data_IF_589182418980
#
_entry.id   IF_589182418980
#
_cell.length_a   1.000
_cell.length_b   1.000
_cell.length_c   1.000
_cell.angle_alpha   90.00
_cell.angle_beta   90.00
_cell.angle_gamma   90.00
#
_symmetry.space_group_name_H-M   'P 1'
#
loop_
_entity.id
_entity.type
_entity.pdbx_description
1 polymer ?
#
# COMPACT_ATOMS: atom_id res chain seq x y z
N UNK A 1 -24.54 36.14 -6.18
CA UNK A 1 -23.49 35.58 -5.50
C UNK A 1 -22.13 35.84 -5.59
N UNK A 2 -21.32 36.28 -5.27
CA UNK A 2 -19.66 36.19 -5.98
C UNK A 2 -19.33 34.78 -6.05
N UNK A 3 -17.99 34.53 -6.38
CA UNK A 3 -17.09 33.31 -6.28
C UNK A 3 -16.45 33.26 -5.15
N UNK A 4 -16.40 34.61 -4.49
CA UNK A 4 -15.55 34.36 -2.98
C UNK A 4 -16.81 34.05 -2.23
N UNK A 5 -17.72 34.42 -1.87
CA UNK A 5 -18.55 34.09 -1.37
C UNK A 5 -19.20 32.75 -1.07
N UNK A 6 -19.30 31.89 -2.47
CA UNK A 6 -19.41 30.27 -2.85
C UNK A 6 -18.38 29.74 -2.32
N UNK A 7 -17.17 30.61 -2.14
CA UNK A 7 -15.86 29.70 -1.92
C UNK A 7 -15.86 29.07 -0.51
N UNK A 8 -16.24 30.55 0.36
CA UNK A 8 -16.33 30.53 1.63
C UNK A 8 -17.59 29.76 1.95
N UNK A 9 -18.59 29.55 1.81
CA UNK A 9 -19.98 28.66 1.78
C UNK A 9 -19.43 27.28 1.99
N UNK A 10 -18.90 26.85 0.95
CA UNK A 10 -18.38 25.91 0.63
C UNK A 10 -17.20 25.39 0.99
N UNK A 11 -16.54 26.21 1.95
CA UNK A 11 -15.61 26.05 2.60
C UNK A 11 -13.93 25.49 1.56
N UNK A 12 -13.98 25.90 0.79
CA UNK A 12 -12.85 25.59 -0.40
C UNK A 12 -12.35 27.02 -1.23
N UNK A 13 -11.27 26.84 -2.05
CA UNK A 13 -10.60 28.12 -1.93
C UNK A 13 -11.55 28.70 -3.75
N UNK A 14 -11.12 30.27 -3.48
CA UNK A 14 -11.75 31.09 -4.66
C UNK A 14 -11.12 30.52 -6.10
N UNK A 15 -10.39 29.86 -5.96
CA UNK A 15 -9.25 29.28 -7.16
C UNK A 15 -10.29 27.82 -8.03
N UNK A 16 -10.57 27.34 -6.41
CA UNK A 16 -11.19 25.97 -6.81
C UNK A 16 -12.38 26.55 -7.75
N UNK A 17 -13.43 27.24 -7.16
CA UNK A 17 -14.64 27.74 -7.92
C UNK A 17 -14.20 27.98 -9.38
N UNK A 18 -13.42 29.18 -9.41
CA UNK A 18 -13.01 29.56 -10.82
C UNK A 18 -12.37 28.50 -11.51
N UNK A 19 -12.06 27.36 -11.22
CA UNK A 19 -12.12 25.96 -11.77
C UNK A 19 -12.73 25.22 -12.27
N UNK A 20 -14.19 25.23 -11.36
CA UNK A 20 -15.13 24.46 -11.54
C UNK A 20 -15.94 25.28 -12.83
N UNK A 21 -15.64 26.59 -12.60
CA UNK A 21 -16.43 27.56 -14.36
C UNK A 21 -16.00 27.44 -15.21
N UNK A 22 -14.59 27.22 -15.14
CA UNK A 22 -14.15 27.19 -16.27
C UNK A 22 -13.37 25.32 -16.83
N UNK A 23 -14.45 24.57 -16.43
CA UNK A 23 -14.24 23.50 -16.30
C UNK A 23 -12.31 22.40 -16.96
N UNK A 24 -11.73 23.39 -15.66
CA UNK A 24 -9.94 23.05 -14.93
C UNK A 24 -10.14 22.16 -14.14
N UNK A 25 -11.43 21.33 -13.35
CA UNK A 25 -11.82 20.45 -12.49
C UNK A 25 -13.51 20.61 -12.34
N UNK A 26 -13.51 19.47 -11.59
CA UNK A 26 -14.80 19.37 -11.04
C UNK A 26 -15.03 19.01 -9.47
N UNK A 27 -16.53 19.83 -8.74
CA UNK A 27 -16.83 19.62 -8.15
C UNK A 27 -17.09 18.04 -6.93
N UNK A 28 -16.71 18.42 -5.92
CA UNK A 28 -16.54 16.63 -5.39
C UNK A 28 -18.23 16.42 -5.06
N UNK A 29 -18.76 15.88 -4.43
CA UNK A 29 -20.33 15.14 -4.22
C UNK A 29 -20.70 15.27 -3.41
N UNK A 30 -20.09 16.26 -2.26
CA UNK A 30 -20.40 17.11 -0.92
C UNK A 30 -20.57 19.05 -1.51
N UNK A 31 -19.66 18.77 -2.53
CA UNK A 31 -20.11 20.58 -3.11
C UNK A 31 -21.16 20.70 -3.49
N UNK A 32 -21.43 19.56 -4.32
CA UNK A 32 -22.45 19.54 -5.13
C UNK A 32 -23.52 19.52 -4.72
N UNK A 33 -24.15 18.16 -3.58
CA UNK A 33 -25.03 18.66 -2.63
C UNK A 33 -25.16 19.70 -2.05
N UNK A 34 -24.16 20.31 -1.19
CA UNK A 34 -24.25 21.99 -0.81
C UNK A 34 -24.89 23.25 -1.90
N UNK A 35 -24.47 22.74 -2.83
CA UNK A 35 -24.57 24.01 -4.22
C UNK A 35 -26.19 24.05 -4.38
N UNK A 36 -27.02 22.23 -4.80
CA UNK A 36 -27.87 22.56 -4.19
C UNK A 36 -29.02 22.66 -3.27
N UNK A 37 -28.58 22.41 -2.31
CA UNK A 37 -29.36 23.00 -1.23
C UNK A 37 -29.15 24.81 -1.14
N UNK A 38 -28.12 25.37 -1.26
CA UNK A 38 -27.60 26.79 -1.80
C UNK A 38 -28.95 27.73 -2.50
N UNK A 39 -28.26 27.25 -4.08
CA UNK A 39 -29.12 27.51 -5.19
C UNK A 39 -30.68 26.84 -5.22
N UNK A 40 -31.47 26.02 -3.93
CA UNK A 40 -32.47 25.69 -4.23
C UNK A 40 -32.54 25.15 -5.77
N UNK A 41 -32.06 23.97 -6.28
CA UNK A 41 -31.95 23.23 -7.68
C UNK A 41 -31.61 21.95 -7.26
N UNK A 42 -31.94 21.26 -7.88
CA UNK A 42 -32.23 19.51 -7.90
C UNK A 42 -30.82 19.47 -8.15
N UNK A 43 -30.29 18.06 -7.63
CA UNK A 43 -28.97 17.48 -7.43
C UNK A 43 -29.11 17.29 -8.89
N UNK A 44 -29.84 16.33 -9.91
CA UNK A 44 -29.85 15.89 -11.35
C UNK A 44 -29.80 17.40 -11.88
N UNK A 45 -30.46 18.92 -12.04
CA UNK A 45 -30.03 19.39 -12.55
C UNK A 45 -28.25 20.19 -12.83
N UNK A 46 -27.98 19.96 -11.77
CA UNK A 46 -26.64 20.38 -11.60
C UNK A 46 -25.65 18.96 -12.16
N UNK A 47 -25.95 17.60 -11.78
CA UNK A 47 -25.14 16.10 -12.10
C UNK A 47 -25.28 15.75 -13.89
N UNK A 48 -26.43 16.20 -14.58
CA UNK A 48 -26.82 16.39 -15.91
C UNK A 48 -25.95 16.41 -16.55
N UNK A 49 -24.54 17.02 -16.05
CA UNK A 49 -23.58 17.41 -17.14
C UNK A 49 -22.87 16.38 -17.81
N UNK A 50 -22.39 15.78 -19.10
CA UNK A 50 -21.68 14.70 -19.12
C UNK A 50 -21.18 14.40 -19.64
N UNK A 51 -19.91 15.84 -18.95
CA UNK A 51 -18.38 15.72 -18.38
C UNK A 51 -18.57 15.49 -17.48
N UNK A 52 -19.51 15.97 -16.65
CA UNK A 52 -19.10 15.92 -14.54
C UNK A 52 -19.59 14.48 -14.87
N UNK A 53 -20.50 13.60 -15.31
CA UNK A 53 -20.90 12.23 -15.55
C UNK A 53 -19.30 11.84 -15.57
N UNK A 54 -19.25 11.62 -16.81
CA UNK A 54 -17.78 10.90 -16.92
C UNK A 54 -16.71 11.12 -16.07
N UNK A 55 -16.55 12.09 -15.45
CA UNK A 55 -15.21 12.54 -14.57
C UNK A 55 -15.53 11.58 -13.30
N UNK A 56 -16.91 11.75 -13.20
CA UNK A 56 -16.78 10.89 -11.40
C UNK A 56 -16.93 8.80 -11.82
N UNK A 57 -17.21 8.90 -13.34
CA UNK A 57 -17.21 7.35 -13.89
C UNK A 57 -15.96 6.78 -13.93
N UNK A 58 -15.37 7.79 -14.41
CA UNK A 58 -13.60 7.79 -14.29
C UNK A 58 -12.89 7.64 -12.95
N UNK A 59 -13.02 8.78 -11.95
CA UNK A 59 -12.75 8.38 -10.76
C UNK A 59 -12.73 7.30 -10.04
N UNK A 60 -14.65 6.69 -10.28
CA UNK A 60 -15.25 5.82 -9.70
C UNK A 60 -14.23 4.51 -10.25
N UNK A 61 -14.32 4.01 -11.56
CA UNK A 61 -13.19 3.15 -12.22
C UNK A 61 -11.92 2.51 -11.56
N UNK A 62 -11.27 3.87 -11.87
CA UNK A 62 -9.95 4.38 -11.00
C UNK A 62 -10.03 3.73 -9.73
N UNK A 63 -10.96 4.20 -8.69
CA UNK A 63 -10.89 3.62 -7.40
C UNK A 63 -10.94 1.96 -7.57
N UNK A 64 -11.96 1.54 -7.99
CA UNK A 64 -12.60 0.01 -8.04
C UNK A 64 -11.01 -0.79 -8.64
N UNK A 65 -10.21 -0.12 -9.79
CA UNK A 65 -9.03 -0.82 -10.22
C UNK A 65 -8.20 -1.01 -8.91
N UNK A 66 -7.69 0.31 -8.29
CA UNK A 66 -7.19 0.16 -7.66
C UNK A 66 -7.13 -0.58 -5.97
N UNK A 67 -8.83 -0.77 -5.59
CA UNK A 67 -8.63 -1.96 -4.77
C UNK A 67 -8.54 -3.04 -5.13
N UNK A 68 -8.80 -3.79 -6.31
CA UNK A 68 -8.73 -4.63 -7.38
C UNK A 68 -7.34 -4.93 -7.04
N UNK A 69 -6.51 -4.03 -7.34
CA UNK A 69 -5.01 -4.31 -7.55
C UNK A 69 -4.55 -4.83 -6.02
N UNK A 70 -4.86 -3.69 -4.90
CA UNK A 70 -4.65 -3.85 -3.87
C UNK A 70 -4.64 -5.55 -3.21
N UNK A 71 -5.99 -6.08 -3.67
CA UNK A 71 -6.45 -7.59 -3.32
C UNK A 71 -5.37 -8.21 -3.98
N UNK A 72 -5.18 -8.04 -4.83
CA UNK A 72 -4.23 -9.10 -5.64
C UNK A 72 -3.14 -9.30 -5.39
N UNK A 73 -2.23 -7.83 -5.57
CA UNK A 73 -1.40 -7.59 -4.36
C UNK A 73 -1.00 -7.90 -2.80
N UNK A 74 -2.01 -8.09 -2.18
CA UNK A 74 -1.97 -9.03 -1.01
C UNK A 74 -1.66 -10.46 -0.71
N UNK A 75 -2.91 -10.92 -1.78
CA UNK A 75 -2.85 -12.38 -2.03
C UNK A 75 -1.21 -12.62 -2.64
N UNK A 76 -0.99 -12.23 -3.25
CA UNK A 76 0.86 -12.07 -3.64
C UNK A 76 1.25 -11.98 -3.09
N UNK A 77 1.58 -11.22 -1.98
CA UNK A 77 3.02 -11.10 -1.10
C UNK A 77 2.18 -12.02 0.25
N UNK A 78 1.06 -12.91 0.43
CA UNK A 78 1.27 -14.44 1.11
C UNK A 78 2.21 -15.20 0.85
N UNK A 79 1.80 -15.53 -0.90
CA UNK A 79 2.17 -16.49 -1.95
C UNK A 79 3.76 -16.80 -1.81
N UNK A 80 4.38 -15.08 -2.09
CA UNK A 80 6.28 -14.77 -2.29
C UNK A 80 6.30 -15.00 -0.68
N UNK A 81 5.87 -14.87 0.39
CA UNK A 81 6.28 -14.94 1.77
C UNK A 81 6.48 -16.23 1.97
N UNK A 82 4.89 -17.54 1.87
CA UNK A 82 5.38 -18.74 1.67
C UNK A 82 6.20 -19.20 0.75
N UNK A 83 6.45 -19.03 -0.23
CA UNK A 83 7.93 -19.46 -0.96
C UNK A 83 9.07 -19.07 -0.46
N UNK A 84 9.11 -17.83 -0.15
CA UNK A 84 10.61 -17.19 0.82
C UNK A 84 10.89 -18.65 1.79
N UNK A 85 9.98 -18.90 2.38
CA UNK A 85 10.14 -19.99 3.60
C UNK A 85 10.20 -21.29 3.23
N UNK A 86 9.56 -21.35 2.45
CA UNK A 86 9.87 -23.00 1.49
C UNK A 86 11.02 -23.08 1.04
N UNK A 87 11.70 -21.89 0.39
CA UNK A 87 13.02 -22.16 -0.49
C UNK A 87 13.93 -22.21 0.81
N UNK A 88 14.54 -21.79 1.86
CA UNK A 88 14.91 -21.80 2.93
C UNK A 88 15.16 -23.31 3.34
N UNK A 89 14.21 -24.31 3.45
CA UNK A 89 14.55 -25.65 3.34
C UNK A 89 14.58 -26.52 2.51
N UNK A 90 15.30 -25.79 1.23
CA UNK A 90 15.67 -26.72 -0.33
C UNK A 90 17.18 -26.22 -0.12
N UNK A 91 17.59 -27.58 -0.15
CA UNK A 91 19.16 -27.73 -0.60
C UNK A 91 19.72 -27.26 -1.38
N UNK A 92 18.55 -27.26 -3.09
CA UNK A 92 18.80 -26.50 -4.03
C UNK A 92 18.81 -25.31 -4.90
N UNK A 93 19.49 -24.15 -4.47
CA UNK A 93 19.60 -22.58 -4.76
C UNK A 93 19.17 -22.19 -6.58
N UNK A 94 18.64 -22.73 -7.04
CA UNK A 94 18.39 -22.16 -8.37
C UNK A 94 18.30 -20.44 -8.30
N UNK A 95 18.70 -19.37 -8.25
CA UNK A 95 18.68 -18.21 -7.82
C UNK A 95 18.03 -17.70 -6.96
N UNK A 96 18.36 -17.63 -5.62
CA UNK A 96 18.04 -16.63 -4.52
C UNK A 96 17.53 -15.04 -4.42
N UNK A 97 18.10 -14.95 -5.70
CA UNK A 97 18.01 -13.15 -5.80
C UNK A 97 16.27 -12.23 -6.61
N UNK A 98 16.01 -13.59 -7.14
CA UNK A 98 14.69 -13.29 -7.89
C UNK A 98 13.45 -12.75 -6.95
N UNK A 99 13.27 -13.78 -5.54
CA UNK A 99 12.14 -13.83 -4.88
C UNK A 99 12.39 -12.60 -3.70
N UNK A 100 13.11 -12.01 -3.27
CA UNK A 100 13.18 -11.24 -2.85
C UNK A 100 13.05 -9.61 -3.40
N UNK A 101 13.61 -9.41 -5.03
CA UNK A 101 13.31 -8.74 -5.38
C UNK A 101 11.82 -8.86 -5.75
N UNK A 102 11.06 -9.82 -6.58
CA UNK A 102 9.51 -9.91 -6.45
C UNK A 102 8.99 -9.39 -5.41
N UNK A 103 9.16 -9.53 -4.13
CA UNK A 103 8.39 -9.11 -2.94
C UNK A 103 8.67 -7.66 -2.47
N UNK A 104 10.15 -7.27 -2.88
CA UNK A 104 10.32 -5.63 -2.91
C UNK A 104 9.05 -5.22 -4.22
N UNK A 105 9.35 -5.48 -5.08
CA UNK A 105 8.28 -4.70 -6.09
C UNK A 105 7.14 -5.14 -6.10
N UNK A 106 6.59 -5.69 -5.41
CA UNK A 106 5.41 -6.04 -5.07
C UNK A 106 4.95 -5.35 -3.92
N UNK A 107 5.99 -5.13 -2.64
CA UNK A 107 5.83 -4.37 -1.45
C UNK A 107 5.50 -2.49 -2.56
N UNK A 108 6.20 -2.57 -3.16
CA UNK A 108 6.36 -0.72 -3.44
C UNK A 108 4.91 -0.83 -4.60
N UNK A 109 4.63 -1.26 -4.88
CA UNK A 109 3.22 -1.27 -5.74
C UNK A 109 2.09 -1.49 -5.17
N UNK A 110 2.02 -2.32 -4.03
CA UNK A 110 0.71 -2.45 -3.29
C UNK A 110 0.73 -0.41 -2.35
N UNK A 111 2.02 -0.33 -2.28
CA UNK A 111 2.06 1.03 -1.41
C UNK A 111 1.23 2.37 -2.31
N UNK A 112 2.14 2.38 -3.45
CA UNK A 112 1.48 2.97 -4.55
C UNK A 112 0.04 3.08 -4.59
N UNK A 113 -0.46 1.79 -4.26
CA UNK A 113 -1.86 1.77 -4.77
C UNK A 113 -2.97 1.93 -3.30
N UNK A 114 -2.06 1.76 -1.91
CA UNK A 114 -2.61 2.04 -1.12
C UNK A 114 -3.09 3.25 -0.30
N UNK A 115 -2.70 4.31 -1.37
CA UNK A 115 -1.95 5.98 -0.44
C UNK A 115 -3.89 6.34 -0.26
N UNK A 116 -4.85 6.29 -1.05
CA UNK A 116 -6.30 6.38 -1.35
C UNK A 116 -7.69 5.70 -0.05
N UNK A 117 -6.45 4.52 -0.15
CA UNK A 117 -7.83 3.66 0.65
C UNK A 117 -7.92 4.12 2.32
N UNK A 118 -8.88 4.92 2.47
CA UNK A 118 -9.28 5.24 4.17
C UNK A 118 -9.14 4.27 5.01
N UNK A 119 -8.87 2.79 4.56
CA UNK A 119 -8.66 1.83 5.75
C UNK A 119 -7.50 1.78 6.42
N UNK A 120 -6.33 2.01 5.38
CA UNK A 120 -4.80 2.27 6.19
C UNK A 120 -4.40 3.58 6.72
N UNK A 121 -5.81 4.59 7.11
CA UNK A 121 -5.63 5.96 8.20
C UNK A 121 -5.73 5.51 9.37
N UNK A 122 -6.13 3.86 9.99
CA UNK A 122 -6.36 4.13 11.02
C UNK A 122 -4.96 4.20 11.61
N UNK A 123 -4.94 5.54 12.65
CA UNK A 123 -4.15 5.34 13.44
C UNK A 123 -3.51 4.30 14.58
N UNK A 124 -2.38 3.44 13.63
CA UNK A 124 -1.71 2.48 14.94
C UNK A 124 -0.88 2.78 15.61
N UNK A 125 -0.74 2.47 16.81
CA UNK A 125 0.25 2.79 17.19
C UNK A 125 1.71 2.98 17.49
N UNK A 126 2.50 3.40 17.25
CA UNK A 126 3.79 3.45 17.14
C UNK A 126 4.70 2.18 17.90
N UNK A 127 3.82 2.12 19.01
CA UNK A 127 4.96 0.82 19.81
C UNK A 127 3.82 -0.92 19.43
N UNK A 128 2.56 -0.73 18.42
CA UNK A 128 2.10 -2.03 18.42
C UNK A 128 2.73 -2.55 17.18
N UNK A 129 3.15 -0.79 16.16
CA UNK A 129 3.77 -1.38 15.05
C UNK A 129 4.94 -1.80 14.94
N UNK A 130 5.71 -1.27 15.91
CA UNK A 130 7.51 -1.40 16.44
C UNK A 130 7.54 -2.41 17.32
N UNK A 131 6.39 -2.78 18.06
CA UNK A 131 6.83 -4.41 19.08
C UNK A 131 6.25 -5.57 17.88
N UNK A 132 5.73 -5.93 16.87
CA UNK A 132 5.44 -6.81 15.78
C UNK A 132 6.68 -6.77 15.14
N UNK A 133 6.87 -5.70 14.64
CA UNK A 133 8.19 -5.74 13.88
C UNK A 133 9.46 -6.16 14.26
N UNK A 134 9.51 -6.08 15.26
CA UNK A 134 10.85 -6.52 16.73
C UNK A 134 10.22 -8.23 16.92
N UNK A 135 8.99 -8.55 17.09
CA UNK A 135 8.84 -10.03 17.33
C UNK A 135 8.83 -10.42 15.48
N UNK A 136 8.70 -10.25 14.95
CA UNK A 136 8.57 -10.60 13.37
C UNK A 136 10.38 -11.05 13.03
N UNK A 137 10.94 -9.59 13.43
CA UNK A 137 12.35 -10.09 12.86
C UNK A 137 12.72 -11.66 13.80
N UNK A 138 12.62 -10.91 15.15
CA UNK A 138 13.21 -12.09 15.77
C UNK A 138 12.86 -13.57 15.44
N UNK A 139 11.48 -13.62 15.01
CA UNK A 139 11.17 -15.24 14.75
C UNK A 139 11.64 -15.43 13.26
N UNK A 140 12.00 -14.50 12.43
CA UNK A 140 13.23 -14.54 11.44
C UNK A 140 14.93 -15.00 11.66
N UNK A 141 15.15 -14.45 12.22
CA UNK A 141 16.80 -14.72 12.91
C UNK A 141 16.54 -16.13 14.09
N UNK A 142 15.43 -16.57 14.42
CA UNK A 142 15.31 -17.85 14.61
C UNK A 142 15.38 -18.69 13.58
N UNK A 143 14.45 -18.84 12.99
CA UNK A 143 14.10 -19.55 11.28
C UNK A 143 15.69 -19.86 10.80
N UNK A 144 16.51 -18.70 10.89
CA UNK A 144 17.91 -18.63 10.05
C UNK A 144 18.83 -19.34 10.68
N UNK A 145 18.66 -20.19 12.32
CA UNK A 145 19.67 -21.10 12.77
C UNK A 145 19.31 -22.60 12.35
N UNK A 146 18.04 -22.79 11.51
CA UNK A 146 18.00 -23.94 10.70
C UNK A 146 18.35 -23.78 9.32
N UNK A 147 18.78 -22.64 8.87
CA UNK A 147 19.46 -22.69 7.61
C UNK A 147 20.35 -23.18 7.35
N UNK A 148 20.56 -24.25 6.30
CA UNK A 148 21.99 -24.90 6.16
C UNK A 148 23.34 -24.08 5.82
N UNK A 149 22.63 -23.23 4.78
CA UNK A 149 23.69 -22.28 3.96
C UNK A 149 24.41 -21.49 5.04
N UNK A 150 23.24 -20.77 5.77
CA UNK A 150 24.24 -19.72 6.61
C UNK A 150 25.20 -20.75 7.62
N UNK A 151 24.63 -21.81 8.13
CA UNK A 151 25.34 -22.64 8.59
C UNK A 151 27.15 -22.85 7.64
N UNK A 152 27.35 -23.17 6.59
CA UNK A 152 27.84 -23.59 6.05
C UNK A 152 29.05 -22.53 5.79
N UNK A 153 28.01 -21.42 5.28
CA UNK A 153 29.25 -20.17 5.02
C UNK A 153 30.23 -19.66 6.44
N UNK A 154 29.01 -19.56 7.65
CA UNK A 154 30.11 -19.62 8.73
C UNK A 154 30.75 -20.41 8.99
N UNK A 155 30.57 -21.98 9.22
CA UNK A 155 31.49 -22.56 9.88
C UNK A 155 32.69 -22.84 8.67
N UNK A 156 32.79 -22.66 7.92
CA UNK A 156 34.05 -23.26 6.56
C UNK A 156 34.74 -21.65 6.66
N UNK A 157 35.86 -22.38 6.65
CA UNK A 157 37.16 -21.00 6.26
C UNK A 157 37.40 -20.89 5.04
N UNK A 158 37.28 -21.72 4.41
CA UNK A 158 37.29 -21.27 2.46
C UNK A 158 36.40 -20.38 1.60
N UNK A 159 35.50 -19.63 2.80
CA UNK A 159 35.41 -18.24 2.22
C UNK A 159 35.84 -17.11 2.08
N UNK A 160 35.97 -16.06 1.32
CA UNK A 160 36.61 -14.71 1.91
C UNK A 160 35.75 -13.71 2.87
N UNK A 161 36.51 -13.45 3.85
CA UNK A 161 35.84 -11.91 4.32
C UNK A 161 34.56 -11.26 3.33
N UNK A 162 34.93 -11.23 2.24
CA UNK A 162 34.31 -10.06 1.88
C UNK A 162 32.81 -10.86 1.01
N UNK A 163 33.01 -12.15 0.96
CA UNK A 163 32.11 -13.17 0.42
C UNK A 163 31.23 -13.60 1.66
N UNK A 164 31.48 -13.92 2.90
CA UNK A 164 30.87 -14.49 4.26
C UNK A 164 29.93 -12.90 4.65
N UNK A 165 30.44 -11.37 4.36
CA UNK A 165 29.92 -10.70 4.65
C UNK A 165 28.83 -9.80 3.93
N UNK A 166 28.88 -10.05 2.82
CA UNK A 166 28.01 -10.16 1.40
C UNK A 166 26.75 -11.15 2.19
N UNK A 167 26.99 -12.15 2.18
CA UNK A 167 25.96 -13.43 2.42
C UNK A 167 25.27 -12.95 3.60
N UNK A 168 25.75 -12.79 4.63
CA UNK A 168 25.33 -12.47 5.78
C UNK A 168 24.63 -11.11 6.04
N UNK A 169 24.93 -10.32 5.16
CA UNK A 169 23.78 -8.73 4.69
C UNK A 169 23.29 -9.05 3.87
N UNK A 170 23.03 -10.28 2.99
CA UNK A 170 21.75 -10.34 2.04
C UNK A 170 20.75 -11.39 3.48
N UNK A 171 21.46 -12.11 3.97
CA UNK A 171 20.37 -12.36 5.10
C UNK A 171 19.62 -11.78 5.99
N UNK A 172 20.56 -10.66 6.40
CA UNK A 172 20.04 -9.43 6.93
C UNK A 172 18.56 -8.99 6.08
N UNK A 173 18.90 -8.82 4.55
CA UNK A 173 18.14 -7.93 4.08
C UNK A 173 16.71 -8.89 4.18
N UNK A 174 16.80 -10.14 3.43
CA UNK A 174 15.96 -10.94 3.88
C UNK A 174 14.75 -10.51 4.80
N UNK A 175 15.73 -10.77 6.03
CA UNK A 175 15.12 -10.78 7.71
C UNK A 175 13.85 -9.31 7.54
N UNK A 176 14.56 -8.21 7.52
CA UNK A 176 14.16 -6.97 6.72
C UNK A 176 13.04 -7.28 5.91
N UNK A 177 12.60 -7.64 4.71
CA UNK A 177 12.03 -7.68 4.18
C UNK A 177 10.75 -8.37 4.46
N UNK A 178 11.37 -9.61 4.58
CA UNK A 178 10.04 -10.86 5.39
C UNK A 178 9.39 -10.34 6.45
N UNK A 179 10.14 -9.48 7.45
CA UNK A 179 9.33 -8.85 9.03
C UNK A 179 8.51 -7.95 8.27
N UNK A 180 8.65 -7.29 7.00
CA UNK A 180 8.22 -5.48 6.48
C UNK A 180 6.68 -6.63 6.24
N UNK A 181 6.67 -7.78 5.15
CA UNK A 181 5.85 -8.60 4.59
C UNK A 181 4.74 -9.02 5.27
N UNK A 182 5.36 -9.72 6.37
CA UNK A 182 4.58 -10.11 7.58
C UNK A 182 3.74 -9.05 8.54
N UNK A 183 4.01 -7.84 8.65
CA UNK A 183 3.34 -6.51 8.74
C UNK A 183 2.05 -6.08 8.28
N UNK A 184 2.79 -6.54 6.99
CA UNK A 184 1.55 -6.10 5.47
C UNK A 184 0.18 -7.27 5.65
N UNK A 185 0.79 -7.91 6.29
CA UNK A 185 -0.31 -9.10 6.18
C UNK A 185 -1.15 -8.87 7.63
N UNK A 186 -0.56 -8.49 8.33
CA UNK A 186 -1.21 -7.95 9.98
C UNK A 186 -2.12 -6.95 9.91
N UNK A 187 -1.86 -5.95 9.60
CA UNK A 187 -2.29 -4.67 9.50
C UNK A 187 -2.82 -4.14 8.20
N UNK A 188 -2.70 -4.31 7.42
CA UNK A 188 -3.00 -4.41 5.95
C UNK A 188 -3.67 -5.02 5.02
N UNK A 189 -4.80 -6.15 6.43
CA UNK A 189 -5.54 -6.89 5.07
C UNK A 189 -7.08 -5.87 4.09
N UNK A 190 -7.17 -6.12 3.16
CA UNK A 190 -8.39 -5.46 2.45
C UNK A 190 -9.29 -6.30 2.25
N UNK A 191 -9.71 -7.29 3.09
CA UNK A 191 -10.63 -8.25 3.52
C UNK A 191 -11.45 -8.06 4.52
N UNK A 192 -10.58 -7.57 5.75
CA UNK A 192 -11.77 -7.38 6.94
C UNK A 192 -11.80 -6.13 6.94
N UNK A 193 -13.15 -5.89 7.02
CA UNK A 193 -14.14 -4.58 7.17
C UNK A 193 -14.12 -4.50 8.70
N UNK A 194 -12.83 -3.27 8.72
CA UNK A 194 -12.73 -2.85 10.30
C UNK A 194 -14.33 -2.18 10.13
N UNK A 195 -15.44 -2.24 11.06
CA UNK A 195 -16.74 -1.30 11.29
C UNK A 195 -16.24 -0.20 12.05
N UNK A 196 -16.62 1.38 11.35
CA UNK A 196 -16.30 2.48 11.30
C UNK A 196 -16.74 2.62 12.81
#
# INVERSE_FOLDING_TARGET
>A
MTQQDLSNYLHVSRKTVSGWENERSFPDIQSVMKMSQLFKVSTDDLLNDDLLIQHYESENKTHLKNQKILKITYVLNIILLILTYVHMFQKVRPHTAFIPIFLIINLLVMMIHSENNSRFKRPLNLFELFGSFVLAMLINLFFDNFDPSLTSVLSSSNYSAAYTLGFVGSQFTLNLETSISFLVIFFMNPFIKHKK
#
